data_IF_424450718819
#
_entry.id   IF_424450718819
#
_cell.length_a   1.000
_cell.length_b   1.000
_cell.length_c   1.000
_cell.angle_alpha   90.00
_cell.angle_beta   90.00
_cell.angle_gamma   90.00
#
_symmetry.space_group_name_H-M   'P 1'
#
loop_
_entity.id
_entity.type
_entity.pdbx_description
1 polymer ?
#
# COMPACT_ATOMS: atom_id res chain seq x y z
N UNK A 1 -52.42 -6.00 -53.46
CA UNK A 1 -50.88 -6.01 -53.89
C UNK A 1 -50.33 -5.46 -52.64
N UNK A 2 -49.79 -6.08 -51.91
CA UNK A 2 -48.87 -5.55 -50.81
C UNK A 2 -47.53 -6.03 -51.18
N UNK A 3 -46.78 -4.84 -51.05
CA UNK A 3 -45.36 -4.67 -51.05
C UNK A 3 -44.55 -4.98 -50.58
N UNK A 4 -44.03 -6.18 -49.76
CA UNK A 4 -42.90 -6.49 -48.60
C UNK A 4 -41.55 -5.91 -48.61
N UNK A 5 -41.05 -4.79 -48.08
CA UNK A 5 -40.32 -4.20 -47.51
C UNK A 5 -39.29 -5.00 -47.41
N UNK A 6 -38.58 -5.95 -48.50
CA UNK A 6 -37.47 -6.56 -47.08
C UNK A 6 -36.27 -5.22 -47.06
N UNK A 7 -35.98 -5.47 -45.86
CA UNK A 7 -35.09 -4.78 -44.96
C UNK A 7 -33.86 -5.60 -45.11
N UNK A 8 -33.32 -5.26 -46.22
CA UNK A 8 -31.69 -5.62 -46.42
C UNK A 8 -30.67 -5.38 -45.15
N UNK A 9 -30.71 -6.13 -44.31
CA UNK A 9 -29.82 -5.88 -43.19
C UNK A 9 -28.43 -5.68 -43.90
N UNK A 10 -27.89 -4.63 -44.22
CA UNK A 10 -26.62 -4.43 -44.76
C UNK A 10 -25.37 -4.76 -43.45
N UNK A 11 -25.18 -5.74 -43.87
CA UNK A 11 -24.08 -6.74 -43.06
C UNK A 11 -23.09 -5.67 -42.95
N UNK A 12 -22.66 -4.76 -43.00
CA UNK A 12 -21.43 -4.06 -43.08
C UNK A 12 -20.53 -3.07 -41.81
N UNK A 13 -19.51 -4.18 -41.18
CA UNK A 13 -18.59 -3.82 -40.40
C UNK A 13 -18.69 -3.40 -39.11
N UNK A 14 -19.26 -4.42 -38.49
CA UNK A 14 -19.22 -4.19 -36.79
C UNK A 14 -18.32 -5.73 -36.88
N UNK A 15 -17.21 -5.85 -36.79
CA UNK A 15 -15.96 -6.67 -36.88
C UNK A 15 -16.41 -6.65 -35.39
N UNK A 16 -17.43 -8.01 -34.60
CA UNK A 16 -17.37 -8.45 -33.36
C UNK A 16 -15.78 -9.05 -32.82
N UNK A 17 -15.03 -8.43 -32.13
CA UNK A 17 -13.84 -9.13 -31.88
C UNK A 17 -14.00 -10.73 -31.50
N UNK A 18 -13.34 -11.05 -31.87
CA UNK A 18 -13.74 -12.97 -31.44
C UNK A 18 -13.21 -12.91 -30.02
N UNK A 19 -14.19 -14.01 -29.37
CA UNK A 19 -14.01 -14.45 -27.97
C UNK A 19 -12.65 -14.55 -27.38
N UNK A 20 -11.65 -15.22 -28.42
CA UNK A 20 -10.02 -14.83 -27.74
C UNK A 20 -9.52 -13.52 -27.54
N UNK A 21 -9.81 -12.68 -28.36
CA UNK A 21 -9.27 -10.85 -28.35
C UNK A 21 -10.39 -10.85 -27.09
N UNK A 22 -11.16 -10.83 -26.92
CA UNK A 22 -11.96 -10.25 -25.36
C UNK A 22 -11.25 -10.45 -24.29
N UNK A 23 -10.99 -12.06 -24.63
CA UNK A 23 -10.36 -12.89 -22.90
C UNK A 23 -9.03 -11.88 -22.95
N UNK A 24 -8.42 -11.75 -24.41
CA UNK A 24 -6.78 -11.28 -24.04
C UNK A 24 -6.70 -10.17 -23.66
N UNK A 25 -7.98 -9.00 -24.04
CA UNK A 25 -8.07 -7.72 -23.34
C UNK A 25 -8.30 -7.98 -21.66
N UNK A 26 -9.72 -8.50 -21.56
CA UNK A 26 -9.62 -8.93 -20.25
C UNK A 26 -8.57 -9.17 -19.19
N UNK A 27 -7.76 -10.10 -19.48
CA UNK A 27 -6.47 -11.06 -18.76
C UNK A 27 -5.74 -9.79 -18.83
N UNK A 28 -5.14 -8.82 -19.68
CA UNK A 28 -4.61 -7.51 -19.91
C UNK A 28 -5.13 -6.72 -18.95
N UNK A 29 -5.98 -6.07 -18.99
CA UNK A 29 -6.50 -5.42 -17.93
C UNK A 29 -6.56 -5.83 -16.17
N UNK A 30 -6.79 -6.77 -16.17
CA UNK A 30 -6.89 -7.73 -15.16
C UNK A 30 -5.10 -7.45 -14.28
N UNK A 31 -4.22 -8.08 -15.34
CA UNK A 31 -2.59 -8.18 -15.17
C UNK A 31 -2.44 -6.37 -14.83
N UNK A 32 -3.32 -5.40 -15.27
CA UNK A 32 -2.69 -4.04 -15.06
C UNK A 32 -2.77 -3.95 -13.37
N UNK A 33 -4.19 -3.97 -13.23
CA UNK A 33 -5.17 -3.59 -11.84
C UNK A 33 -4.51 -4.48 -10.90
N UNK A 34 -3.98 -5.73 -11.21
CA UNK A 34 -3.42 -6.27 -10.32
C UNK A 34 -1.48 -5.30 -10.01
N UNK A 35 -1.12 -4.78 -10.61
CA UNK A 35 0.50 -4.59 -11.10
C UNK A 35 0.01 -3.32 -10.22
N UNK A 36 -1.13 -2.68 -10.73
CA UNK A 36 -1.24 -1.31 -9.74
C UNK A 36 -1.46 -1.33 -8.64
N UNK A 37 -2.12 -2.45 -8.07
CA UNK A 37 -2.31 -2.99 -6.88
C UNK A 37 -1.74 -3.17 -5.57
N UNK A 38 -0.42 -3.99 -6.71
CA UNK A 38 0.58 -4.40 -5.43
C UNK A 38 1.79 -3.28 -5.57
N UNK A 39 1.92 -2.39 -6.64
CA UNK A 39 2.82 -1.25 -6.37
C UNK A 39 1.99 -0.31 -5.30
N UNK A 40 0.64 -0.24 -5.09
CA UNK A 40 0.50 0.54 -3.96
C UNK A 40 0.99 -0.08 -2.81
N UNK A 41 0.55 -1.64 -2.36
CA UNK A 41 1.04 -2.38 -1.47
C UNK A 41 2.56 -1.79 -1.36
N UNK A 42 3.56 -2.08 -2.24
CA UNK A 42 5.04 -1.54 -1.82
C UNK A 42 5.19 -0.12 -1.54
N UNK A 43 4.36 0.71 -1.99
CA UNK A 43 4.83 2.40 -2.01
C UNK A 43 3.84 2.60 -0.04
N UNK A 44 2.94 1.91 0.72
CA UNK A 44 2.63 1.82 1.78
C UNK A 44 3.55 0.98 2.67
N UNK A 45 4.46 -0.16 2.25
CA UNK A 45 4.70 -0.83 3.14
C UNK A 45 6.21 -0.09 3.36
N UNK A 46 6.93 0.69 2.12
CA UNK A 46 8.19 1.47 2.20
C UNK A 46 7.73 2.93 3.43
N UNK A 47 6.62 3.37 2.89
CA UNK A 47 5.89 4.49 4.08
C UNK A 47 5.61 3.60 5.95
N UNK A 48 5.16 2.40 6.12
CA UNK A 48 5.25 1.81 6.75
C UNK A 48 6.56 1.64 7.53
N UNK A 49 7.89 1.05 6.94
CA UNK A 49 8.98 0.98 7.14
C UNK A 49 9.63 2.37 7.75
N UNK A 50 9.43 3.62 7.14
CA UNK A 50 9.82 4.34 7.23
C UNK A 50 9.33 5.06 8.55
N UNK A 51 8.34 4.92 9.38
CA UNK A 51 7.55 5.80 10.48
C UNK A 51 7.93 4.58 11.50
N UNK A 52 8.01 3.50 11.22
CA UNK A 52 8.46 2.40 12.13
C UNK A 52 10.28 2.63 12.81
N UNK A 53 11.21 3.17 11.59
CA UNK A 53 12.11 3.45 11.80
C UNK A 53 12.31 4.61 12.66
N UNK A 54 11.51 5.93 12.08
CA UNK A 54 11.38 7.18 12.88
C UNK A 54 10.60 6.61 14.53
N UNK A 55 10.15 5.77 14.45
CA UNK A 55 9.54 5.56 16.24
C UNK A 55 10.39 4.93 17.00
N UNK A 56 11.05 4.00 16.48
CA UNK A 56 12.40 3.71 16.82
C UNK A 56 13.31 4.80 17.18
N UNK A 57 13.67 5.21 16.47
CA UNK A 57 14.68 6.37 16.87
C UNK A 57 14.13 7.33 17.92
N UNK A 58 12.71 7.84 17.85
CA UNK A 58 12.30 8.34 19.30
C UNK A 58 12.23 7.56 20.70
N UNK A 59 12.28 6.79 20.36
CA UNK A 59 11.94 5.50 21.21
C UNK A 59 13.65 5.33 21.94
N UNK A 60 14.59 5.53 21.39
CA UNK A 60 15.92 5.10 21.82
C UNK A 60 15.93 6.64 22.58
N UNK A 61 15.68 8.02 21.75
CA UNK A 61 16.37 9.09 22.45
C UNK A 61 15.39 9.29 23.97
N UNK A 62 13.66 8.77 23.97
CA UNK A 62 13.65 8.65 25.32
C UNK A 62 13.83 7.87 26.28
N UNK A 63 14.76 6.91 25.69
CA UNK A 63 15.32 5.87 26.74
C UNK A 63 16.52 6.27 27.25
N UNK A 64 17.63 6.88 26.20
CA UNK A 64 18.63 8.01 26.27
C UNK A 64 18.16 9.09 28.02
N UNK A 65 17.83 10.00 27.41
CA UNK A 65 16.84 11.01 28.47
C UNK A 65 16.49 10.30 29.36
N UNK A 66 15.68 9.19 29.96
CA UNK A 66 15.18 8.57 30.88
C UNK A 66 16.30 8.58 31.90
N UNK A 67 17.25 7.33 31.35
CA UNK A 67 18.94 7.47 31.51
C UNK A 67 19.40 7.95 32.24
N UNK A 68 19.72 9.12 31.72
CA UNK A 68 19.76 10.11 31.92
C UNK A 68 19.62 10.86 33.02
N UNK A 69 18.43 11.12 33.44
CA UNK A 69 17.71 11.90 34.18
C UNK A 69 17.75 10.94 35.36
N UNK A 70 17.66 9.15 35.46
CA UNK A 70 17.68 8.54 36.46
C UNK A 70 18.88 8.41 37.19
N UNK A 71 20.01 8.26 36.51
CA UNK A 71 21.57 8.21 37.03
C UNK A 71 21.97 9.38 38.65
N UNK A 72 21.65 10.18 37.75
CA UNK A 72 21.88 11.61 38.85
C UNK A 72 21.31 10.92 40.66
N UNK A 73 19.37 10.53 40.40
CA UNK A 73 18.43 10.62 41.61
C UNK A 73 18.97 9.21 42.27
N UNK A 74 19.48 7.62 41.28
CA UNK A 74 20.30 7.08 42.17
C UNK A 74 21.42 7.52 42.81
N UNK A 75 22.33 8.16 42.21
CA UNK A 75 23.26 8.59 43.06
C UNK A 75 23.14 9.65 43.99
N UNK A 76 22.29 9.87 44.45
CA UNK A 76 21.67 10.65 45.43
C UNK A 76 21.02 10.16 47.02
N UNK A 77 20.24 8.94 46.53
CA UNK A 77 19.75 7.89 46.79
C UNK A 77 20.42 7.07 47.67
N UNK A 78 21.73 6.49 46.91
CA UNK A 78 23.13 6.01 47.47
C UNK A 78 23.61 6.48 48.63
N UNK A 79 24.10 8.00 48.01
CA UNK A 79 24.65 9.26 48.98
C UNK A 79 23.50 8.76 50.58
N UNK A 80 22.50 9.23 50.53
CA UNK A 80 21.17 9.28 51.97
C UNK A 80 21.66 7.95 52.51
N UNK A 81 21.48 6.63 51.98
CA UNK A 81 21.26 5.66 52.31
C UNK A 81 22.53 5.04 52.92
N UNK A 82 24.20 5.98 52.55
CA UNK A 82 24.99 5.07 53.15
C UNK A 82 25.15 6.21 54.03
N UNK A 83 24.36 7.06 54.60
CA UNK A 83 25.06 8.65 55.45
C UNK A 83 24.09 8.61 56.69
N UNK A 84 22.58 7.52 56.38
CA UNK A 84 22.15 7.11 57.53
C UNK A 84 22.72 5.89 58.67
#
# INVERSE_FOLDING_TARGET
>A
MRTRKTFFVDSSDDALASDEELKTYMAAHQIETLSAAIKSLLDDEHRLNNQLDQANERASNVSESVQNALAPLEKKINFIDRNL
#
